data_IF_201609497274
#
_entry.id   IF_201609497274
#
_cell.length_a   1.000
_cell.length_b   1.000
_cell.length_c   1.000
_cell.angle_alpha   90.00
_cell.angle_beta   90.00
_cell.angle_gamma   90.00
#
_symmetry.space_group_name_H-M   'P 1'
#
loop_
_entity.id
_entity.type
_entity.pdbx_description
1 polymer ?
#
# COMPACT_ATOMS: atom_id res chain seq x y z
N UNK A 1 -29.12 -9.52 -12.29
CA UNK A 1 -28.23 -8.89 -12.48
C UNK A 1 -27.40 -8.53 -10.94
N UNK A 2 -27.63 -8.48 -9.89
CA UNK A 2 -27.00 -8.13 -8.91
C UNK A 2 -25.57 -8.74 -9.07
N UNK A 3 -25.83 -10.28 -9.22
CA UNK A 3 -24.08 -10.76 -8.83
C UNK A 3 -23.10 -10.26 -9.50
N UNK A 4 -23.27 -9.55 -10.83
CA UNK A 4 -22.46 -9.48 -11.81
C UNK A 4 -21.79 -8.55 -11.07
N UNK A 5 -22.56 -7.52 -10.78
CA UNK A 5 -21.94 -6.24 -10.01
C UNK A 5 -20.84 -5.99 -9.02
N UNK A 6 -21.45 -7.06 -8.11
CA UNK A 6 -20.44 -7.47 -7.03
C UNK A 6 -19.20 -7.87 -7.49
N UNK A 7 -19.39 -9.37 -7.97
CA UNK A 7 -17.80 -9.75 -9.04
C UNK A 7 -16.98 -8.31 -9.28
N UNK A 8 -17.62 -7.47 -9.72
CA UNK A 8 -17.03 -6.58 -10.73
C UNK A 8 -16.15 -5.29 -9.36
N UNK A 9 -16.82 -5.43 -8.49
CA UNK A 9 -16.50 -4.57 -7.40
C UNK A 9 -15.42 -5.24 -6.63
N UNK A 10 -15.75 -6.66 -6.34
CA UNK A 10 -14.92 -7.41 -5.83
C UNK A 10 -13.31 -7.12 -6.44
N UNK A 11 -13.31 -7.06 -7.44
CA UNK A 11 -12.41 -7.75 -8.18
C UNK A 11 -11.16 -6.38 -9.10
N UNK A 12 -12.05 -4.86 -8.68
CA UNK A 12 -11.15 -3.79 -9.16
C UNK A 12 -10.67 -3.59 -7.91
N UNK A 13 -11.46 -3.99 -6.25
CA UNK A 13 -10.83 -3.90 -5.05
C UNK A 13 -9.61 -4.68 -4.73
N UNK A 14 -9.75 -5.70 -5.54
CA UNK A 14 -8.16 -6.70 -5.62
C UNK A 14 -7.73 -6.13 -6.79
N UNK A 15 -7.57 -5.20 -7.83
CA UNK A 15 -6.70 -4.94 -8.44
C UNK A 15 -5.85 -3.89 -7.83
N UNK A 16 -6.88 -3.00 -7.15
CA UNK A 16 -6.58 -1.59 -6.33
C UNK A 16 -4.86 -2.07 -5.13
N UNK A 17 -5.98 -3.28 -4.79
CA UNK A 17 -4.97 -3.71 -3.30
C UNK A 17 -3.29 -4.17 -3.42
N UNK A 18 -3.61 -4.96 -4.93
CA UNK A 18 -2.55 -5.39 -5.56
C UNK A 18 -1.59 -4.95 -6.30
N UNK A 19 -1.67 -3.31 -6.71
CA UNK A 19 -1.54 -2.36 -7.73
C UNK A 19 -0.82 -1.38 -6.21
N UNK A 20 -1.10 -1.29 -5.39
CA UNK A 20 -0.75 -0.68 -4.40
C UNK A 20 0.49 -1.69 -2.90
N UNK A 21 0.32 -3.10 -3.52
CA UNK A 21 1.54 -3.79 -2.80
C UNK A 21 2.35 -3.72 -3.54
N UNK A 22 2.05 -3.69 -5.09
CA UNK A 22 3.71 -3.98 -6.12
C UNK A 22 4.22 -2.44 -5.87
N UNK A 23 3.55 -1.53 -6.11
CA UNK A 23 3.98 0.22 -5.86
C UNK A 23 4.71 -0.18 -4.82
N UNK A 24 4.30 -0.70 -3.25
CA UNK A 24 4.88 -0.39 -1.91
C UNK A 24 6.63 -0.83 -2.19
N UNK A 25 6.08 -2.44 -2.61
CA UNK A 25 7.35 -3.46 -3.03
C UNK A 25 8.31 -2.76 -4.22
N UNK A 26 8.17 -2.10 -5.13
CA UNK A 26 9.41 -1.55 -5.67
C UNK A 26 10.10 0.07 -5.14
N UNK A 27 9.38 0.69 -4.36
CA UNK A 27 9.40 1.69 -3.28
C UNK A 27 10.75 1.67 -2.44
N UNK A 28 9.95 0.47 -1.56
CA UNK A 28 11.17 -0.08 -0.67
C UNK A 28 12.45 -0.91 -1.50
N UNK A 29 12.21 -1.54 -2.31
CA UNK A 29 13.17 -2.03 -3.08
C UNK A 29 14.44 -1.12 -4.05
N UNK A 30 13.82 -0.20 -4.47
CA UNK A 30 14.60 1.29 -5.00
C UNK A 30 15.20 1.91 -3.83
N UNK A 31 14.51 2.02 -2.29
CA UNK A 31 15.17 2.79 -1.44
C UNK A 31 16.19 1.60 -0.34
N UNK A 32 15.60 0.70 -0.43
CA UNK A 32 17.05 -0.57 -0.11
C UNK A 32 18.22 -0.42 -1.10
N UNK A 33 17.71 -0.86 -2.12
CA UNK A 33 19.22 -0.41 -3.39
C UNK A 33 19.92 0.94 -3.55
N UNK A 34 19.19 1.84 -3.21
CA UNK A 34 19.89 3.29 -2.70
C UNK A 34 20.57 3.06 -1.61
N UNK A 35 20.01 2.92 -0.23
CA UNK A 35 20.76 3.02 1.00
C UNK A 35 21.77 2.09 1.02
N UNK A 36 21.98 0.67 0.13
CA UNK A 36 22.95 -0.37 0.37
C UNK A 36 23.81 0.12 -0.44
N UNK A 37 23.70 0.44 -2.02
CA UNK A 37 25.08 0.24 -2.94
C UNK A 37 25.24 1.65 -3.92
N UNK A 38 24.10 2.76 -3.30
CA UNK A 38 24.52 3.78 -3.88
C UNK A 38 25.26 5.23 -2.45
N UNK A 39 25.18 4.81 -1.53
CA UNK A 39 25.75 5.53 -0.11
C UNK A 39 24.81 6.67 -0.77
N UNK A 40 25.29 7.91 0.19
CA UNK A 40 24.24 9.07 0.65
C UNK A 40 24.67 10.19 -0.79
N UNK A 41 23.57 10.16 -1.00
CA UNK A 41 23.54 11.09 -2.53
C UNK A 41 23.14 12.84 -1.92
N UNK A 42 24.20 13.68 -2.06
CA UNK A 42 24.31 15.00 -1.66
C UNK A 42 23.32 15.34 -2.50
N UNK A 43 22.00 15.81 -1.88
CA UNK A 43 21.13 16.73 -2.95
C UNK A 43 21.37 18.00 -2.62
N UNK A 44 21.49 18.85 -2.98
CA UNK A 44 21.51 20.14 -2.99
C UNK A 44 20.31 21.27 -3.09
N UNK A 45 19.25 21.39 -2.74
CA UNK A 45 17.99 22.23 -2.71
C UNK A 45 18.43 23.21 -3.46
N UNK A 46 18.23 23.71 -4.31
CA UNK A 46 18.37 25.17 -5.01
C UNK A 46 18.32 26.55 -4.64
N UNK A 47 17.13 25.88 -3.44
CA UNK A 47 16.91 27.25 -2.32
C UNK A 47 17.37 26.68 -1.06
N UNK A 48 17.60 25.73 -0.62
CA UNK A 48 17.97 25.36 0.78
C UNK A 48 19.77 24.99 0.39
N UNK A 49 20.75 25.79 0.78
CA UNK A 49 22.31 25.38 0.18
C UNK A 49 23.10 24.06 1.49
N UNK A 50 21.88 23.64 2.41
CA UNK A 50 22.39 22.71 3.04
C UNK A 50 22.02 21.55 2.37
N UNK A 51 22.90 20.82 2.13
CA UNK A 51 23.00 19.26 1.87
C UNK A 51 22.10 18.48 2.55
N UNK A 52 21.23 18.01 1.54
CA UNK A 52 20.31 16.71 2.26
C UNK A 52 21.17 15.60 1.78
N UNK A 53 21.29 14.93 3.01
CA UNK A 53 21.77 13.26 2.83
C UNK A 53 20.28 12.54 2.34
N UNK A 54 19.77 12.31 0.70
CA UNK A 54 18.90 11.45 0.76
C UNK A 54 19.31 10.11 0.44
N UNK A 55 19.64 9.49 1.35
CA UNK A 55 19.95 7.62 1.50
C UNK A 55 18.86 6.93 0.98
N UNK A 56 17.73 7.32 0.21
CA UNK A 56 16.81 6.01 0.10
C UNK A 56 16.05 5.90 1.26
N UNK A 57 16.50 6.35 2.88
CA UNK A 57 15.25 6.19 3.87
C UNK A 57 13.93 7.21 3.47
N UNK A 58 14.13 8.04 3.07
CA UNK A 58 12.33 8.58 2.69
C UNK A 58 11.88 7.63 1.74
N UNK A 59 12.44 7.08 0.88
CA UNK A 59 11.69 6.66 0.07
C UNK A 59 11.07 4.68 0.17
N UNK A 60 12.51 4.55 1.38
CA UNK A 60 11.46 2.93 2.13
C UNK A 60 10.12 3.63 3.47
N UNK A 61 10.60 4.77 3.69
CA UNK A 61 9.49 5.21 4.50
C UNK A 61 7.93 4.94 3.54
N UNK A 62 7.91 5.90 2.61
CA UNK A 62 6.68 6.04 1.72
C UNK A 62 6.43 4.58 1.34
N UNK A 63 7.41 2.99 0.88
CA UNK A 63 7.25 2.16 0.69
C UNK A 63 6.03 1.19 1.58
N UNK A 64 7.14 1.75 3.03
CA UNK A 64 6.09 0.89 4.65
C UNK A 64 4.90 1.74 4.36
N UNK A 65 4.34 2.87 4.33
CA UNK A 65 3.36 3.82 4.40
C UNK A 65 2.36 2.99 2.75
N UNK A 66 2.76 2.68 2.39
CA UNK A 66 2.29 2.13 1.14
C UNK A 66 1.63 0.32 1.66
N UNK A 67 2.31 -0.09 1.53
CA UNK A 67 2.19 -1.53 2.41
C UNK A 67 1.34 -1.82 3.58
N UNK A 68 1.50 -0.32 4.79
CA UNK A 68 0.30 -0.50 5.59
C UNK A 68 -0.79 -0.30 5.41
N UNK A 69 -0.97 0.85 4.22
CA UNK A 69 -2.69 1.48 3.69
C UNK A 69 -2.99 -0.14 2.95
N UNK A 70 -2.33 -1.04 2.38
CA UNK A 70 -2.80 -2.15 1.30
C UNK A 70 -3.16 -3.01 2.91
N UNK A 71 -2.13 -3.32 3.68
CA UNK A 71 -2.79 -4.23 4.96
C UNK A 71 -4.36 -3.58 5.37
N UNK A 72 -4.07 -2.41 6.05
CA UNK A 72 -5.22 -2.01 6.39
C UNK A 72 -6.60 -1.92 5.38
N UNK A 73 -6.28 -1.92 4.19
CA UNK A 73 -7.58 -2.37 2.82
C UNK A 73 -8.12 -4.26 2.98
N UNK A 74 -7.24 -4.47 3.13
CA UNK A 74 -7.14 -6.39 3.63
C UNK A 74 -8.04 -6.60 5.00
N UNK A 75 -7.76 -6.27 5.97
CA UNK A 75 -8.36 -6.48 6.90
C UNK A 75 -9.95 -5.86 7.19
N UNK A 76 -9.47 -4.65 6.89
CA UNK A 76 -11.26 -3.77 6.56
C UNK A 76 -12.11 -4.83 5.70
N UNK A 77 -11.32 -4.99 5.08
CA UNK A 77 -11.95 -5.93 3.67
C UNK A 77 -12.72 -7.39 4.35
N UNK A 78 -11.75 -8.32 5.06
CA UNK A 78 -12.22 -9.51 6.28
C UNK A 78 -13.42 -8.92 6.86
N UNK A 79 -13.22 -8.11 7.91
CA UNK A 79 -14.32 -7.27 8.87
C UNK A 79 -15.69 -7.53 8.32
N UNK A 80 -15.60 -6.47 6.81
CA UNK A 80 -16.96 -6.57 6.17
C UNK A 80 -17.81 -7.84 6.07
N UNK A 81 -16.79 -8.96 5.13
CA UNK A 81 -17.22 -9.81 5.09
C UNK A 81 -17.67 -11.06 6.14
N UNK A 82 -17.29 -10.71 7.48
CA UNK A 82 -17.56 -11.32 8.74
C UNK A 82 -19.22 -10.44 8.97
N UNK A 83 -19.46 -9.53 9.01
CA UNK A 83 -19.98 -8.57 9.30
C UNK A 83 -21.50 -8.95 8.37
N UNK A 84 -21.20 -9.13 7.47
CA UNK A 84 -22.15 -9.58 6.25
C UNK A 84 -22.51 -11.49 6.18
N UNK A 85 -21.61 -12.21 7.04
CA UNK A 85 -22.29 -13.46 6.85
C UNK A 85 -22.60 -13.31 8.42
N UNK A 86 -22.47 -12.66 9.45
CA UNK A 86 -23.41 -13.00 10.98
C UNK A 86 -24.42 -12.34 10.42
N UNK A 87 -24.77 -10.84 9.66
CA UNK A 87 -25.66 -10.51 9.31
C UNK A 87 -27.08 -11.46 8.58
N UNK A 88 -26.75 -12.53 7.57
CA UNK A 88 -27.23 -13.76 6.86
C UNK A 88 -27.71 -14.49 7.98
N UNK A 89 -26.79 -14.93 9.01
CA UNK A 89 -27.26 -16.18 10.14
C UNK A 89 -28.26 -15.41 11.09
N UNK A 90 -28.26 -14.08 11.04
CA UNK A 90 -28.98 -13.55 12.03
C UNK A 90 -30.57 -13.70 11.65
N UNK A 91 -30.29 -13.21 10.31
CA UNK A 91 -31.61 -13.05 9.59
C UNK A 91 -32.49 -14.27 8.68
N UNK A 92 -31.71 -15.13 9.45
CA UNK A 92 -32.52 -16.76 8.88
C UNK A 92 -32.91 -17.63 10.32
N UNK A 93 -32.81 -16.74 11.43
CA UNK A 93 -33.59 -17.10 12.57
C UNK A 93 -34.82 -16.42 13.08
#
# INVERSE_FOLDING_TARGET
MSNKRIAKIKKKYDQLTLSLVVIAIFFMAYGIYHYLFLGTSIVTHPKVPTPSLSDGSVTIFFGIIFLGLALYRIIRREKLIEQIDQMKRSNRK
#
